data_IF_413120831840
#
_entry.id   IF_413120831840
#
_cell.length_a   1.000
_cell.length_b   1.000
_cell.length_c   1.000
_cell.angle_alpha   90.00
_cell.angle_beta   90.00
_cell.angle_gamma   90.00
#
_symmetry.space_group_name_H-M   'P 1'
#
loop_
_entity.id
_entity.type
_entity.pdbx_description
1 polymer ?
#
# COMPACT_ATOMS: atom_id res chain seq x y z
N UNK A 1 5.73 27.92 -9.81
CA UNK A 1 5.05 27.33 -9.06
C UNK A 1 5.73 25.58 -8.91
N UNK A 2 5.92 25.01 -7.78
CA UNK A 2 6.45 23.67 -6.96
C UNK A 2 4.92 22.98 -6.98
N UNK A 3 6.08 21.31 -6.83
CA UNK A 3 5.08 20.16 -6.20
C UNK A 3 5.44 19.79 -4.96
N UNK A 4 4.43 19.08 -4.51
CA UNK A 4 4.91 19.10 -3.27
C UNK A 4 4.70 17.44 -3.24
N UNK A 5 5.51 16.69 -2.49
CA UNK A 5 4.91 14.99 -2.59
C UNK A 5 5.36 14.51 -1.05
N UNK A 6 4.24 14.49 0.05
CA UNK A 6 4.53 13.76 1.02
C UNK A 6 4.53 11.96 1.04
N UNK A 7 5.59 12.00 1.12
CA UNK A 7 5.74 10.30 1.54
C UNK A 7 6.19 9.47 2.96
N UNK A 8 5.31 8.17 3.14
CA UNK A 8 5.40 8.10 4.47
C UNK A 8 6.32 6.36 4.16
N UNK A 9 5.99 6.19 2.55
CA UNK A 9 6.09 4.71 2.11
C UNK A 9 6.72 4.33 1.27
N UNK A 10 7.33 3.22 0.73
CA UNK A 10 8.12 3.09 -0.68
C UNK A 10 6.97 2.64 -1.95
N UNK A 11 5.69 2.39 -1.30
CA UNK A 11 4.67 1.99 -2.40
C UNK A 11 4.31 3.52 -2.61
N UNK A 12 4.28 4.97 -1.98
CA UNK A 12 3.81 6.33 -2.09
C UNK A 12 5.20 7.00 -3.01
N UNK A 13 6.41 6.46 -2.76
CA UNK A 13 7.19 6.69 -4.14
C UNK A 13 7.32 6.06 -5.29
N UNK A 14 6.68 5.12 -5.72
CA UNK A 14 6.45 4.29 -6.93
C UNK A 14 4.98 5.04 -7.49
N UNK A 15 4.10 5.70 -6.81
CA UNK A 15 3.11 6.61 -6.95
C UNK A 15 3.43 7.71 -7.28
N UNK A 16 4.35 8.02 -6.47
CA UNK A 16 5.28 9.91 -7.02
C UNK A 16 6.01 10.12 -8.20
N UNK A 17 6.45 8.86 -8.78
CA UNK A 17 7.15 8.60 -10.14
C UNK A 17 6.34 8.25 -11.12
N UNK A 18 5.41 7.49 -10.83
CA UNK A 18 4.21 7.66 -12.24
C UNK A 18 3.27 9.25 -12.12
N UNK A 19 3.00 9.97 -10.77
CA UNK A 19 2.73 11.18 -10.99
C UNK A 19 3.63 12.39 -11.73
N UNK A 20 4.90 12.01 -11.51
CA UNK A 20 6.20 12.98 -11.67
C UNK A 20 5.93 12.94 -13.32
N UNK A 21 6.47 11.45 -13.83
CA UNK A 21 6.30 11.07 -15.24
C UNK A 21 4.61 11.26 -15.83
N UNK A 22 3.70 11.04 -15.37
CA UNK A 22 2.36 10.89 -15.69
C UNK A 22 1.97 12.73 -16.24
N UNK A 23 2.08 13.79 -15.23
CA UNK A 23 1.71 15.15 -15.43
C UNK A 23 3.04 16.02 -15.63
N UNK A 24 3.88 15.08 -16.08
CA UNK A 24 5.34 16.09 -16.82
C UNK A 24 5.65 17.40 -16.02
N UNK A 25 6.00 16.56 -14.67
CA UNK A 25 5.98 17.49 -13.44
C UNK A 25 7.73 17.91 -13.14
N UNK A 26 7.97 19.05 -13.51
CA UNK A 26 8.89 20.01 -12.85
C UNK A 26 9.12 20.69 -11.57
N UNK A 27 10.43 20.95 -10.71
CA UNK A 27 10.59 21.78 -9.80
C UNK A 27 9.70 20.67 -8.38
N UNK A 28 10.17 19.62 -7.94
CA UNK A 28 9.47 19.11 -7.17
C UNK A 28 9.86 18.88 -5.28
N UNK A 29 9.26 19.28 -4.50
CA UNK A 29 9.75 18.86 -3.28
C UNK A 29 9.23 17.41 -2.85
N UNK A 30 9.96 16.72 -1.89
CA UNK A 30 10.17 15.83 -1.49
C UNK A 30 10.07 15.84 -0.01
N UNK A 31 8.92 15.48 1.01
CA UNK A 31 8.69 15.53 2.38
C UNK A 31 8.75 14.03 2.56
N UNK A 32 9.56 13.56 3.04
CA UNK A 32 9.98 12.33 3.77
C UNK A 32 9.38 12.50 5.17
N UNK A 33 8.17 11.72 5.57
CA UNK A 33 7.87 11.59 6.97
C UNK A 33 8.48 10.31 7.43
N UNK A 34 9.38 10.10 8.14
CA UNK A 34 10.15 8.91 8.72
C UNK A 34 9.32 7.70 9.75
N UNK A 35 9.37 6.48 9.07
CA UNK A 35 9.06 5.87 10.74
C UNK A 35 10.44 5.47 11.72
N UNK A 36 9.33 5.10 12.52
CA UNK A 36 11.09 4.21 13.63
C UNK A 36 11.93 2.73 13.04
N UNK A 37 10.98 2.47 11.26
CA UNK A 37 11.98 1.41 10.86
C UNK A 37 13.00 1.80 9.85
N UNK A 38 13.98 2.02 10.16
CA UNK A 38 15.44 2.52 9.64
C UNK A 38 15.52 2.30 8.34
N UNK A 39 15.31 0.66 8.16
CA UNK A 39 14.94 0.18 6.56
C UNK A 39 14.11 0.82 5.71
N UNK A 40 12.87 0.98 6.11
CA UNK A 40 11.77 1.96 5.29
C UNK A 40 12.42 3.03 5.30
N UNK A 41 13.04 3.81 5.83
CA UNK A 41 13.64 5.31 5.60
C UNK A 41 14.82 5.24 4.43
N UNK A 42 15.54 3.87 4.80
CA UNK A 42 16.65 3.94 3.67
C UNK A 42 15.88 3.51 2.25
N UNK A 43 15.02 2.87 2.31
CA UNK A 43 14.57 2.20 0.80
C UNK A 43 13.56 3.26 0.49
N UNK A 44 13.10 4.16 0.75
CA UNK A 44 12.37 5.65 -0.06
C UNK A 44 13.46 6.34 -0.17
N UNK A 45 14.64 6.42 0.66
CA UNK A 45 15.41 7.25 -0.01
C UNK A 45 16.67 6.84 -1.30
N UNK A 46 16.44 5.35 -1.41
CA UNK A 46 17.44 5.05 -2.13
C UNK A 46 16.37 4.66 -3.38
N UNK A 47 15.01 4.45 -3.62
CA UNK A 47 13.96 4.78 -4.35
C UNK A 47 13.64 6.35 -4.60
N UNK A 48 14.00 7.25 -4.23
CA UNK A 48 14.24 8.73 -4.62
C UNK A 48 14.91 8.81 -5.79
N UNK A 49 15.91 8.26 -6.23
CA UNK A 49 16.79 7.89 -6.67
C UNK A 49 16.40 8.08 -8.36
N UNK A 50 14.93 7.87 -8.53
CA UNK A 50 14.34 7.21 -9.45
C UNK A 50 13.49 8.24 -9.54
N UNK A 51 13.05 9.75 -9.45
CA UNK A 51 12.77 10.72 -9.13
C UNK A 51 13.49 12.02 -9.48
N UNK A 52 12.99 12.93 -10.53
CA UNK A 52 13.65 14.12 -9.83
C UNK A 52 12.84 15.04 -9.43
N UNK A 53 13.99 15.87 -8.66
CA UNK A 53 13.40 16.87 -7.30
C UNK A 53 14.27 17.72 -6.92
N UNK A 54 13.86 18.96 -6.50
CA UNK A 54 14.90 19.70 -6.52
C UNK A 54 15.19 20.05 -4.71
N UNK A 55 14.17 19.35 -4.04
CA UNK A 55 14.51 19.66 -2.31
C UNK A 55 14.14 18.52 -1.87
N UNK A 56 14.86 17.76 -1.12
CA UNK A 56 14.53 16.95 -0.14
C UNK A 56 14.28 17.44 1.16
N UNK A 57 13.18 17.26 2.11
CA UNK A 57 12.77 17.78 3.59
C UNK A 57 13.01 16.57 4.07
N UNK A 58 13.59 16.09 5.45
CA UNK A 58 13.68 14.85 6.03
C UNK A 58 12.37 15.34 7.08
N UNK A 59 11.89 14.57 7.84
CA UNK A 59 11.12 15.03 9.33
C UNK A 59 11.04 13.42 9.87
N UNK A 60 12.71 13.09 10.35
CA UNK A 60 12.50 12.17 11.35
C UNK A 60 11.47 11.73 12.19
N UNK A 61 11.71 10.15 12.67
CA UNK A 61 10.53 9.77 13.70
C UNK A 61 10.69 10.70 15.02
N UNK A 62 9.66 11.18 15.99
CA UNK A 62 9.29 11.87 17.38
C UNK A 62 8.22 11.66 18.08
N UNK A 63 8.69 11.91 19.39
CA UNK A 63 7.28 11.21 20.48
C UNK A 63 6.61 13.02 20.59
N UNK A 64 6.87 13.24 20.00
CA UNK A 64 5.90 15.03 19.49
C UNK A 64 6.31 15.26 18.26
N UNK A 65 5.38 15.94 17.47
CA UNK A 65 5.64 16.41 16.29
C UNK A 65 4.83 17.64 15.96
N UNK A 66 4.23 18.40 17.12
CA UNK A 66 3.48 19.33 17.09
C UNK A 66 4.44 20.97 16.13
N UNK A 67 5.24 20.75 16.98
CA UNK A 67 6.13 22.17 17.23
C UNK A 67 6.73 21.87 15.66
N UNK A 68 7.13 20.57 15.22
CA UNK A 68 7.66 20.53 13.60
C UNK A 68 6.43 20.64 12.49
N UNK A 69 5.24 20.24 13.07
CA UNK A 69 4.35 20.23 12.07
C UNK A 69 4.00 21.91 11.72
N UNK A 70 4.13 22.64 12.90
CA UNK A 70 4.12 23.99 12.92
C UNK A 70 5.42 24.78 12.54
N UNK A 71 6.10 24.12 12.79
CA UNK A 71 7.61 25.21 11.64
C UNK A 71 7.81 25.11 10.07
N UNK A 72 7.47 23.06 9.37
CA UNK A 72 7.34 22.63 8.85
C UNK A 72 6.27 23.28 7.77
N UNK A 73 5.30 23.41 8.32
CA UNK A 73 3.82 23.93 7.35
C UNK A 73 4.47 25.86 7.40
N UNK A 74 4.44 26.67 8.38
CA UNK A 74 5.57 27.98 7.78
C UNK A 74 6.44 27.81 6.88
N UNK A 75 7.34 26.41 6.76
CA UNK A 75 8.60 26.62 5.84
C UNK A 75 7.88 26.77 5.03
N UNK A 76 6.66 25.68 4.35
CA UNK A 76 6.13 25.15 3.03
C UNK A 76 5.45 26.34 2.39
N UNK A 77 4.76 27.05 3.60
CA UNK A 77 4.06 28.27 2.58
C UNK A 77 4.45 29.57 2.43
N UNK A 78 5.75 29.50 2.47
CA UNK A 78 6.65 30.20 1.47
C UNK A 78 6.23 30.30 0.09
N UNK A 79 5.76 29.04 -0.33
CA UNK A 79 5.86 28.70 -1.60
C UNK A 79 4.37 28.52 -2.20
N UNK A 80 3.50 28.74 -3.63
CA UNK A 80 2.66 28.36 -4.26
C UNK A 80 2.81 26.94 -4.91
N UNK A 81 2.14 25.97 -4.43
CA UNK A 81 2.12 24.66 -4.93
C UNK A 81 1.03 24.70 -6.56
N UNK A 82 1.50 23.81 -7.73
CA UNK A 82 0.85 23.57 -8.44
C UNK A 82 -0.41 22.29 -7.79
N UNK A 83 0.34 21.08 -7.64
CA UNK A 83 0.11 20.06 -6.97
C UNK A 83 0.81 19.50 -5.46
N UNK A 84 -0.42 19.02 -4.34
CA UNK A 84 -0.36 18.36 -3.84
C UNK A 84 -0.43 17.18 -3.18
N UNK A 85 1.01 15.70 -3.51
CA UNK A 85 0.51 14.68 -3.43
C UNK A 85 0.58 13.93 -2.11
N UNK A 86 -0.35 13.21 -0.95
CA UNK A 86 -0.07 12.28 -0.33
C UNK A 86 -0.28 11.25 -0.18
N UNK A 87 0.00 9.79 0.75
CA UNK A 87 -0.84 8.50 0.90
C UNK A 87 -1.72 8.68 1.92
N UNK A 88 -1.80 9.29 2.82
CA UNK A 88 -2.71 9.42 4.02
C UNK A 88 -3.09 10.83 4.04
N UNK A 89 -4.61 10.54 5.24
CA UNK A 89 -4.98 11.72 5.27
C UNK A 89 -5.26 12.31 7.04
N UNK A 90 -3.87 11.89 7.66
CA UNK A 90 -3.47 12.12 9.03
C UNK A 90 -3.56 13.68 9.27
N UNK A 91 -3.54 14.06 10.57
CA UNK A 91 -3.71 15.45 11.45
C UNK A 91 -2.44 16.65 10.38
N UNK A 92 -1.33 16.13 9.94
CA UNK A 92 -0.13 16.98 9.37
C UNK A 92 -0.46 17.35 7.89
N UNK A 93 -1.26 16.22 6.91
CA UNK A 93 -1.83 16.57 6.09
C UNK A 93 -2.97 17.36 5.85
N UNK A 94 -3.65 17.03 6.69
CA UNK A 94 -4.97 18.31 6.87
C UNK A 94 -4.41 19.56 7.06
N UNK A 95 -3.40 19.36 8.18
CA UNK A 95 -2.95 21.04 8.16
C UNK A 95 -1.91 21.72 7.44
N UNK A 96 -1.74 20.87 6.30
CA UNK A 96 -1.06 21.39 5.16
C UNK A 96 -1.76 21.77 4.11
N UNK A 97 -3.08 20.88 3.91
CA UNK A 97 -4.10 21.54 2.87
C UNK A 97 -5.02 22.40 3.35
N UNK A 98 -5.05 22.40 4.83
CA UNK A 98 -5.60 23.92 5.30
C UNK A 98 -5.10 25.37 5.24
N UNK A 99 -3.74 25.26 5.23
CA UNK A 99 -2.70 26.34 5.10
C UNK A 99 -1.83 26.82 3.92
N UNK A 100 -1.42 26.08 3.16
CA UNK A 100 -0.59 26.15 1.57
C UNK A 100 -1.93 26.59 0.94
N UNK A 101 -0.91 27.15 -0.36
CA UNK A 101 -1.59 27.81 -1.17
C UNK A 101 -1.57 26.78 -2.48
N UNK A 102 -2.40 25.86 -3.12
CA UNK A 102 -2.29 24.74 -4.05
C UNK A 102 -3.30 24.90 -5.29
N UNK A 103 -2.84 24.60 -6.22
CA UNK A 103 -3.79 24.35 -7.40
C UNK A 103 -4.56 23.41 -7.26
N UNK A 104 -4.64 22.19 -7.52
CA UNK A 104 -4.71 21.05 -6.89
C UNK A 104 -3.97 19.32 -5.83
N UNK A 105 -5.39 19.03 -5.28
CA UNK A 105 -4.30 18.01 -4.50
C UNK A 105 -5.03 16.90 -4.42
N UNK A 106 -3.96 15.50 -4.45
CA UNK A 106 -4.18 13.84 -4.58
C UNK A 106 -4.10 13.44 -3.62
N UNK A 107 -4.65 12.02 -3.16
CA UNK A 107 -4.17 11.39 -2.44
C UNK A 107 -3.33 10.23 -3.56
N UNK A 108 -2.54 9.49 -3.10
CA UNK A 108 -1.81 8.68 -3.68
C UNK A 108 -2.57 7.21 -2.78
N UNK A 109 -2.25 6.21 -3.88
CA UNK A 109 -2.49 4.61 -3.41
C UNK A 109 -1.97 4.58 -2.12
N UNK A 110 -2.57 4.40 -0.81
CA UNK A 110 -1.77 3.57 0.11
C UNK A 110 -2.51 2.67 0.86
N UNK A 111 -3.38 1.74 0.19
CA UNK A 111 -3.77 0.21 0.40
C UNK A 111 -5.36 0.82 0.52
N UNK A 112 -6.14 -0.58 1.48
CA UNK A 112 -7.11 -0.39 1.78
C UNK A 112 -7.82 0.83 2.47
N UNK A 113 -6.79 1.56 3.06
CA UNK A 113 -7.16 2.92 3.65
C UNK A 113 -7.74 3.62 2.63
N UNK A 114 -7.25 4.29 1.23
CA UNK A 114 -7.97 4.46 -0.16
C UNK A 114 -9.51 4.53 0.27
N UNK A 115 -9.85 3.53 0.30
CA UNK A 115 -11.45 3.55 0.18
C UNK A 115 -12.19 3.71 1.47
N UNK A 116 -11.45 4.15 2.81
CA UNK A 116 -12.35 4.52 3.86
C UNK A 116 -11.93 6.35 4.31
N UNK A 117 -10.90 6.73 2.77
CA UNK A 117 -10.49 8.25 2.68
C UNK A 117 -11.70 8.71 1.61
N UNK A 118 -12.22 7.83 0.80
CA UNK A 118 -12.85 8.08 -0.26
C UNK A 118 -14.36 8.05 0.38
N UNK A 119 -14.87 7.34 1.15
CA UNK A 119 -15.86 7.36 1.89
C UNK A 119 -16.03 8.93 2.71
N UNK A 120 -14.54 8.97 3.61
CA UNK A 120 -14.50 10.35 4.65
C UNK A 120 -14.53 11.43 3.61
N UNK A 121 -14.04 11.69 2.56
CA UNK A 121 -13.99 12.76 1.68
C UNK A 121 -14.96 13.37 0.82
N UNK A 122 -16.13 12.14 1.04
CA UNK A 122 -17.11 12.67 -0.47
C UNK A 122 -18.39 13.45 0.55
N UNK A 123 -17.97 13.28 1.80
CA UNK A 123 -19.17 14.02 2.89
C UNK A 123 -18.70 15.49 3.04
N UNK A 124 -19.97 16.14 3.10
CA UNK A 124 -19.97 17.84 3.37
C UNK A 124 -18.86 18.16 4.70
N UNK A 125 -18.98 17.43 5.40
CA UNK A 125 -18.28 18.30 7.06
C UNK A 125 -17.10 17.36 6.95
N UNK A 126 -15.64 17.85 7.19
CA UNK A 126 -14.90 17.89 7.59
C UNK A 126 -14.62 17.31 9.20
N UNK A 127 -14.09 16.19 9.36
CA UNK A 127 -13.93 15.46 10.53
C UNK A 127 -12.11 15.75 11.17
N UNK A 128 -12.36 16.72 12.45
CA UNK A 128 -11.36 17.42 12.86
C UNK A 128 -11.64 16.48 14.62
N UNK A 129 -9.81 15.69 15.00
CA UNK A 129 -9.47 15.52 15.86
C UNK A 129 -9.16 16.39 17.17
N UNK A 130 -9.16 16.16 18.31
CA UNK A 130 -8.70 17.23 19.46
C UNK A 130 -7.13 17.72 19.45
N UNK A 131 -6.30 17.00 18.70
CA UNK A 131 -4.69 16.66 18.08
C UNK A 131 -5.17 17.87 16.82
N UNK A 132 -5.72 18.28 15.95
CA UNK A 132 -5.79 19.44 15.32
C UNK A 132 -6.21 20.50 15.61
N UNK A 133 -7.33 20.48 16.78
CA UNK A 133 -7.50 21.97 17.53
C UNK A 133 -6.31 23.08 17.94
N UNK A 134 -5.41 21.99 18.24
CA UNK A 134 -4.17 22.84 18.52
C UNK A 134 -3.63 23.49 17.69
N UNK A 135 -3.71 23.45 16.51
CA UNK A 135 -3.03 23.96 15.49
C UNK A 135 -3.49 25.20 15.17
N UNK A 136 -4.54 25.78 15.78
CA UNK A 136 -5.47 26.94 15.96
C UNK A 136 -4.80 28.15 16.95
N UNK A 137 -4.30 27.44 17.60
CA UNK A 137 -3.00 27.91 19.18
C UNK A 137 -1.97 28.60 18.01
N UNK A 138 -1.54 27.98 17.28
CA UNK A 138 -0.53 28.54 16.83
C UNK A 138 -0.78 29.53 15.29
N UNK A 139 -2.02 30.09 15.32
CA UNK A 139 -2.23 30.79 13.98
C UNK A 139 -2.55 30.21 13.00
N UNK A 140 -2.69 28.69 12.84
CA UNK A 140 -2.72 27.54 11.48
C UNK A 140 -4.61 27.12 11.65
N UNK A 141 -4.47 27.30 10.71
CA UNK A 141 -6.08 26.86 10.04
C UNK A 141 -6.26 25.46 10.22
N UNK A 142 -7.24 24.77 10.40
CA UNK A 142 -7.39 22.99 10.32
C UNK A 142 -7.98 22.63 9.63
N UNK A 143 -9.18 23.79 8.59
CA UNK A 143 -10.18 23.60 7.36
C UNK A 143 -9.70 23.51 6.31
N UNK A 144 -9.58 22.40 5.46
CA UNK A 144 -8.82 22.14 4.31
C UNK A 144 -9.85 23.27 2.95
N UNK A 145 -8.90 23.71 2.16
CA UNK A 145 -9.42 24.96 1.54
C UNK A 145 -10.37 24.29 0.16
N UNK A 146 -9.51 22.90 -0.56
CA UNK A 146 -10.32 22.34 -1.39
C UNK A 146 -10.67 20.96 -1.38
N UNK A 147 -11.34 20.54 -2.18
CA UNK A 147 -11.18 19.09 -2.64
C UNK A 147 -10.26 17.69 -2.79
N UNK A 148 -10.22 16.66 -2.44
CA UNK A 148 -8.99 16.20 -2.45
C UNK A 148 -9.38 15.11 -3.84
N UNK A 149 -8.79 15.41 -4.31
CA UNK A 149 -8.47 14.42 -5.58
C UNK A 149 -7.59 12.99 -5.62
N UNK A 150 -7.76 11.78 -6.38
CA UNK A 150 -7.23 10.65 -6.36
C UNK A 150 -6.49 10.86 -7.56
N UNK A 151 -5.13 10.36 -7.31
CA UNK A 151 -4.39 9.64 -8.58
C UNK A 151 -4.09 7.76 -7.92
N UNK A 152 -4.57 7.22 -8.43
CA UNK A 152 -4.88 5.73 -8.24
C UNK A 152 -4.82 4.83 -9.19
N UNK A 153 -4.79 3.52 -8.68
CA UNK A 153 -4.92 2.23 -9.65
C UNK A 153 -6.12 1.95 -9.73
N UNK A 154 -7.29 2.13 -8.33
CA UNK A 154 -8.53 1.56 -8.85
C UNK A 154 -9.17 2.02 -9.11
N UNK A 155 -9.92 1.63 -10.11
CA UNK A 155 -11.28 2.12 -10.07
C UNK A 155 -12.50 2.60 -9.10
N UNK A 156 -12.11 3.83 -8.85
CA UNK A 156 -13.66 4.03 -7.85
C UNK A 156 -14.38 4.81 -8.71
N UNK A 157 -15.52 4.97 -8.04
CA UNK A 157 -17.05 5.66 -8.38
C UNK A 157 -16.62 7.37 -7.78
N UNK A 158 -16.89 8.11 -8.62
CA UNK A 158 -17.29 9.40 -8.18
C UNK A 158 -18.10 9.81 -7.07
N UNK A 159 -18.06 9.87 -5.87
CA UNK A 159 -19.10 10.26 -4.80
C UNK A 159 -19.07 11.92 -4.76
N UNK A 160 -18.06 12.79 -5.20
CA UNK A 160 -18.80 14.20 -4.92
C UNK A 160 -17.99 14.73 -6.13
N UNK A 161 -17.46 16.11 -5.91
CA UNK A 161 -16.96 16.87 -7.00
C UNK A 161 -14.84 16.79 -7.06
N UNK A 162 -14.46 15.06 -6.42
CA UNK A 162 -13.44 15.02 -6.54
C UNK A 162 -12.96 15.23 -8.41
N UNK A 163 -11.52 14.99 -8.24
CA UNK A 163 -10.85 14.51 -9.76
C UNK A 163 -10.33 13.23 -9.71
N UNK A 164 -10.71 12.18 -10.40
CA UNK A 164 -10.12 10.82 -9.92
C UNK A 164 -9.19 10.48 -11.48
N UNK A 165 -8.17 10.47 -10.92
CA UNK A 165 -7.37 10.28 -12.03
C UNK A 165 -6.42 9.04 -11.97
N UNK A 166 -7.08 8.02 -12.97
CA UNK A 166 -6.59 6.99 -13.20
C UNK A 166 -4.78 6.61 -13.81
N UNK A 167 -4.18 5.51 -12.98
CA UNK A 167 -3.30 5.06 -13.56
C UNK A 167 -2.89 3.73 -13.56
N UNK A 168 -1.82 2.93 -14.42
CA UNK A 168 -1.54 1.83 -14.13
C UNK A 168 -0.14 1.59 -14.30
N UNK A 169 0.68 2.04 -13.59
CA UNK A 169 1.95 2.72 -13.81
C UNK A 169 2.98 2.39 -15.20
N UNK A 170 2.30 3.08 -15.91
CA UNK A 170 2.82 2.89 -17.08
C UNK A 170 3.70 2.78 -17.37
N UNK A 171 4.50 4.58 -16.69
CA UNK A 171 5.53 4.95 -17.01
C UNK A 171 6.97 4.05 -16.67
N UNK A 172 6.30 3.79 -15.04
CA UNK A 172 7.16 2.82 -14.45
C UNK A 172 7.27 1.55 -15.01
N UNK A 173 6.25 0.98 -16.03
CA UNK A 173 6.42 -0.38 -16.74
C UNK A 173 7.48 -0.46 -17.81
N UNK A 174 7.36 1.13 -18.88
CA UNK A 174 7.79 0.74 -20.05
C UNK A 174 9.40 1.61 -19.77
N UNK A 175 9.81 2.47 -18.18
CA UNK A 175 10.61 2.75 -18.58
C UNK A 175 11.90 2.26 -17.22
N UNK A 176 11.17 1.46 -16.38
CA UNK A 176 12.08 0.32 -15.11
C UNK A 176 11.75 -1.08 -15.53
N UNK A 177 10.59 -1.58 -15.77
CA UNK A 177 10.11 -2.64 -15.38
C UNK A 177 10.62 -3.77 -17.01
N UNK A 178 10.61 -2.61 -17.89
CA UNK A 178 10.47 -3.10 -18.94
C UNK A 178 11.93 -4.76 -19.60
N UNK A 179 13.34 -4.24 -18.92
CA UNK A 179 14.00 -5.37 -19.34
C UNK A 179 13.99 -6.19 -18.05
N UNK A 180 13.25 -6.47 -17.03
CA UNK A 180 13.18 -7.67 -16.00
C UNK A 180 13.09 -8.96 -16.68
N UNK A 181 14.10 -9.89 -15.82
CA UNK A 181 13.99 -11.46 -16.50
C UNK A 181 13.10 -11.82 -15.94
N UNK A 182 12.32 -12.62 -16.69
CA UNK A 182 10.99 -13.50 -15.82
C UNK A 182 11.42 -14.84 -15.70
N UNK A 183 10.89 -14.89 -14.56
CA UNK A 183 11.03 -16.44 -13.39
C UNK A 183 9.81 -17.31 -13.39
N UNK A 184 9.92 -18.22 -13.70
CA UNK A 184 8.86 -19.32 -13.28
C UNK A 184 8.26 -19.39 -12.17
N UNK A 185 9.19 -19.35 -11.43
CA UNK A 185 8.89 -19.19 -9.93
C UNK A 185 7.45 -18.94 -9.80
N UNK A 186 6.46 -19.83 -8.80
CA UNK A 186 5.53 -19.56 -7.85
C UNK A 186 6.02 -18.71 -6.54
N UNK A 187 5.29 -17.12 -6.33
CA UNK A 187 5.49 -16.57 -5.43
C UNK A 187 4.50 -16.64 -4.31
N UNK A 188 4.02 -16.94 -3.44
CA UNK A 188 3.29 -17.38 -2.75
C UNK A 188 3.56 -16.16 -1.70
N UNK A 189 3.20 -14.80 -1.21
CA UNK A 189 2.70 -13.92 -0.19
C UNK A 189 1.94 -14.05 0.66
N UNK A 190 2.79 -14.55 2.19
CA UNK A 190 2.48 -14.80 3.33
C UNK A 190 1.24 -13.34 3.76
N UNK A 191 0.62 -13.69 5.20
CA UNK A 191 -0.33 -12.83 5.69
C UNK A 191 -0.21 -12.87 7.38
N UNK A 192 -0.17 -11.43 7.67
CA UNK A 192 -0.14 -11.35 9.18
C UNK A 192 -1.59 -11.72 9.80
N UNK A 193 -2.34 -12.34 9.23
CA UNK A 193 -3.52 -12.97 9.95
C UNK A 193 -3.76 -13.83 10.83
N UNK A 194 -3.11 -14.38 11.78
CA UNK A 194 -2.78 -14.52 12.77
C UNK A 194 -2.76 -13.73 13.79
N UNK A 195 -1.64 -12.77 13.61
CA UNK A 195 -1.16 -11.62 14.39
C UNK A 195 -2.34 -10.41 14.48
N UNK A 196 -3.02 -10.78 13.42
CA UNK A 196 -4.42 -9.33 13.02
C UNK A 196 -5.51 -10.19 14.16
N UNK A 197 -5.07 -11.20 14.36
CA UNK A 197 -6.25 -12.09 14.94
C UNK A 197 -7.56 -12.18 14.31
N UNK A 198 -6.86 -12.54 12.89
CA UNK A 198 -8.53 -13.32 11.89
C UNK A 198 -8.74 -14.55 11.84
N UNK A 199 -7.48 -15.58 12.24
CA UNK A 199 -7.99 -16.67 12.10
C UNK A 199 -6.69 -17.49 12.76
N UNK A 200 -7.16 -18.93 12.99
CA UNK A 200 -5.79 -19.44 14.35
C UNK A 200 -4.89 -20.22 13.52
N UNK A 201 -3.81 -20.61 14.07
CA UNK A 201 -2.52 -20.97 13.42
C UNK A 201 -2.66 -21.90 12.63
N UNK A 202 -4.07 -23.10 12.96
CA UNK A 202 -3.87 -24.42 12.18
C UNK A 202 -4.70 -24.43 10.71
N UNK A 203 -6.01 -22.86 11.10
CA UNK A 203 -6.54 -23.00 10.19
C UNK A 203 -5.55 -21.96 8.76
N UNK A 204 -4.39 -21.10 8.87
CA UNK A 204 -3.86 -20.49 8.79
C UNK A 204 -2.28 -21.13 7.56
N UNK A 205 -2.48 -22.48 8.74
CA UNK A 205 -1.47 -23.48 8.11
C UNK A 205 -1.83 -24.19 7.15
N UNK A 206 -2.88 -24.85 7.06
CA UNK A 206 -3.88 -25.04 6.68
C UNK A 206 -4.21 -24.70 4.96
N UNK A 207 -4.38 -23.37 5.38
CA UNK A 207 -4.68 -22.64 4.10
C UNK A 207 -2.82 -22.72 3.28
N UNK A 208 -2.23 -22.40 3.56
CA UNK A 208 -1.14 -22.66 2.98
C UNK A 208 -0.31 -23.31 2.31
N UNK A 209 -0.67 -24.79 3.12
CA UNK A 209 -0.91 -26.20 2.66
C UNK A 209 -1.94 -26.76 1.40
N UNK A 210 -3.02 -26.03 1.18
CA UNK A 210 -3.90 -25.89 0.20
C UNK A 210 -3.49 -25.46 -1.10
N UNK A 211 -2.73 -23.99 -1.19
CA UNK A 211 -1.71 -22.97 -1.91
C UNK A 211 -1.31 -23.94 -2.25
N UNK A 212 0.08 -24.85 -1.11
CA UNK A 212 1.47 -25.24 -2.23
C UNK A 212 0.60 -26.49 -2.95
N UNK A 213 -0.35 -27.35 -2.19
CA UNK A 213 -1.02 -28.51 -2.88
C UNK A 213 -1.25 -27.98 -4.78
N UNK A 214 -1.93 -27.08 -4.55
CA UNK A 214 -2.37 -26.54 -5.76
C UNK A 214 -1.30 -25.83 -6.82
N UNK A 215 0.14 -25.98 -6.52
CA UNK A 215 1.13 -25.99 -7.31
C UNK A 215 1.65 -26.84 -7.38
N UNK A 216 1.34 -28.20 -7.12
CA UNK A 216 2.39 -29.67 -7.06
C UNK A 216 3.12 -29.47 -8.14
N UNK A 217 4.70 -29.44 -8.47
CA UNK A 217 5.56 -30.10 -9.56
C UNK A 217 6.30 -28.10 -9.75
N UNK A 218 5.77 -26.94 -8.97
CA UNK A 218 6.46 -25.71 -9.25
C UNK A 218 7.43 -25.92 -8.58
N UNK A 219 8.43 -24.21 -8.85
CA UNK A 219 9.23 -24.08 -7.79
C UNK A 219 8.18 -22.71 -6.84
N UNK A 220 8.38 -23.04 -5.59
CA UNK A 220 7.29 -22.23 -4.74
C UNK A 220 8.14 -21.88 -3.88
N UNK A 221 8.13 -20.18 -4.22
CA UNK A 221 9.06 -19.28 -3.11
C UNK A 221 8.02 -18.91 -2.24
N UNK A 222 7.87 -19.24 -0.78
CA UNK A 222 6.91 -18.40 0.31
C UNK A 222 7.54 -17.57 0.66
N UNK A 223 7.11 -16.30 0.38
CA UNK A 223 6.86 -15.14 1.41
C UNK A 223 6.56 -14.57 2.34
N UNK A 224 6.78 -15.04 3.66
CA UNK A 224 6.12 -14.17 4.79
C UNK A 224 5.83 -12.96 4.61
N UNK A 225 4.89 -12.79 5.77
CA UNK A 225 4.75 -10.88 5.80
C UNK A 225 6.07 -10.55 6.53
N UNK A 226 6.19 -9.54 6.56
CA UNK A 226 6.82 -9.10 7.75
C UNK A 226 6.29 -8.95 9.34
N UNK A 227 5.41 -9.16 9.47
CA UNK A 227 4.60 -9.01 10.96
C UNK A 227 3.74 -10.49 11.11
N UNK A 228 4.06 -11.36 10.55
CA UNK A 228 3.85 -12.96 10.52
C UNK A 228 4.62 -13.71 11.27
N UNK A 229 4.23 -14.39 12.32
CA UNK A 229 5.29 -15.35 13.12
C UNK A 229 5.75 -16.61 12.32
N UNK A 230 6.69 -17.21 12.06
CA UNK A 230 7.15 -18.39 11.29
C UNK A 230 7.58 -19.61 11.84
N UNK A 231 6.67 -20.06 12.52
CA UNK A 231 6.60 -21.17 13.26
C UNK A 231 7.45 -22.57 12.58
N UNK A 232 7.45 -23.10 13.49
CA UNK A 232 8.23 -24.87 13.33
C UNK A 232 7.46 -25.45 12.36
N UNK A 233 6.12 -25.22 12.41
CA UNK A 233 5.40 -26.35 11.38
C UNK A 233 5.19 -25.95 9.94
N UNK A 234 5.71 -24.28 10.39
CA UNK A 234 5.18 -23.88 8.63
C UNK A 234 6.89 -24.22 8.10
N UNK A 235 7.68 -24.24 9.04
CA UNK A 235 9.16 -24.21 8.24
C UNK A 235 9.19 -25.82 8.01
N UNK A 236 8.18 -26.86 8.59
CA UNK A 236 8.12 -28.43 8.11
C UNK A 236 7.73 -28.92 6.76
N UNK A 237 7.29 -27.44 5.84
CA UNK A 237 6.47 -27.53 4.58
C UNK A 237 7.89 -27.34 3.65
N UNK A 238 8.97 -26.81 4.54
CA UNK A 238 10.43 -26.67 3.02
C UNK A 238 10.96 -27.47 2.89
N UNK A 239 10.79 -27.86 1.48
CA UNK A 239 11.60 -29.18 0.38
C UNK A 239 12.07 -28.70 -0.96
N UNK A 240 12.26 -29.70 -1.68
CA UNK A 240 13.15 -29.04 -2.70
C UNK A 240 12.31 -27.99 -3.70
N UNK A 241 10.83 -28.21 -3.67
CA UNK A 241 9.70 -27.24 -4.70
C UNK A 241 9.27 -25.79 -3.48
N UNK A 242 9.56 -25.82 -2.10
CA UNK A 242 8.62 -25.44 -1.16
C UNK A 242 9.92 -24.56 -0.54
N UNK A 243 10.41 -23.24 -0.58
CA UNK A 243 11.17 -22.53 -0.09
C UNK A 243 10.56 -21.42 0.99
N UNK A 244 11.12 -20.93 1.61
CA UNK A 244 10.44 -19.83 2.46
C UNK A 244 11.80 -18.81 2.63
N UNK A 245 10.99 -17.56 2.00
CA UNK A 245 12.00 -16.49 1.82
C UNK A 245 11.89 -15.17 2.91
N UNK A 246 12.92 -15.09 3.98
CA UNK A 246 12.27 -13.84 4.54
C UNK A 246 13.06 -12.47 3.67
N UNK A 247 11.92 -11.48 3.30
CA UNK A 247 11.80 -10.80 3.02
C UNK A 247 11.76 -9.59 3.13
N UNK A 248 12.38 -8.98 3.85
CA UNK A 248 12.65 -7.48 4.42
C UNK A 248 11.87 -5.95 3.88
N UNK A 249 11.77 -6.24 2.62
CA UNK A 249 11.23 -5.17 1.65
C UNK A 249 9.75 -5.01 1.46
N UNK A 250 9.01 -4.38 1.23
CA UNK A 250 8.08 -4.42 0.11
C UNK A 250 7.71 -5.23 -1.24
N UNK A 251 7.01 -6.30 -1.56
CA UNK A 251 7.10 -7.17 -2.80
C UNK A 251 7.74 -6.58 -3.66
N UNK A 252 6.67 -5.18 -4.29
CA UNK A 252 6.94 -4.74 -5.73
C UNK A 252 8.44 -3.94 -5.26
N UNK A 253 8.72 -3.86 -4.46
CA UNK A 253 10.59 -3.19 -3.96
C UNK A 253 11.44 -4.20 -4.44
N UNK A 254 11.19 -5.30 -3.63
CA UNK A 254 12.18 -6.76 -4.40
C UNK A 254 12.18 -7.10 -5.47
N UNK A 255 11.01 -7.54 -6.25
CA UNK A 255 10.92 -7.71 -7.63
C UNK A 255 11.73 -6.18 -8.55
N UNK A 256 11.43 -5.17 -7.73
CA UNK A 256 12.49 -4.07 -9.01
C UNK A 256 13.78 -4.24 -8.46
N UNK A 257 14.24 -3.94 -7.72
CA UNK A 257 15.87 -4.18 -6.93
C UNK A 257 15.95 -6.04 -7.81
N UNK A 258 15.66 -6.72 -7.60
CA UNK A 258 16.06 -7.85 -8.19
C UNK A 258 15.44 -7.85 -9.52
N UNK A 259 15.23 -7.17 -10.19
CA UNK A 259 14.96 -7.16 -11.76
C UNK A 259 13.71 -8.61 -11.93
N UNK A 260 13.39 -9.17 -11.11
CA UNK A 260 12.68 -10.58 -11.61
C UNK A 260 11.27 -9.43 -12.28
N UNK A 261 10.94 -10.12 -12.95
CA UNK A 261 9.40 -10.68 -13.59
C UNK A 261 8.55 -11.66 -13.30
N UNK A 262 7.78 -11.86 -12.00
CA UNK A 262 7.36 -13.18 -11.98
C UNK A 262 6.47 -13.88 -12.74
N UNK A 263 6.19 -14.62 -13.46
CA UNK A 263 5.35 -15.87 -13.72
C UNK A 263 4.35 -15.55 -12.85
N UNK A 264 4.12 -16.47 -11.53
CA UNK A 264 2.93 -16.38 -10.58
C UNK A 264 2.99 -15.92 -9.50
N UNK A 265 2.10 -15.14 -8.97
CA UNK A 265 1.93 -14.66 -7.77
C UNK A 265 0.74 -14.82 -7.44
N UNK A 266 0.98 -15.31 -5.92
CA UNK A 266 -0.64 -16.17 -5.22
C UNK A 266 -0.36 -15.05 -3.73
N UNK A 267 -1.54 -14.33 -3.52
CA UNK A 267 -2.12 -14.51 -2.14
C UNK A 267 -3.33 -14.51 -1.58
N UNK A 268 -3.63 -14.37 -0.31
CA UNK A 268 -4.48 -14.08 0.25
C UNK A 268 -4.99 -12.80 -0.26
N UNK A 269 -6.00 -11.90 0.57
CA UNK A 269 -6.40 -10.66 0.20
C UNK A 269 -5.58 -9.31 0.31
N UNK A 270 -4.20 -9.45 -0.19
CA UNK A 270 -3.53 -8.60 0.10
C UNK A 270 -3.79 -7.43 -0.91
N UNK A 271 -3.10 -5.93 -0.78
CA UNK A 271 -3.14 -4.72 -1.49
C UNK A 271 -2.17 -5.10 -2.75
N UNK A 272 -1.03 -5.71 -2.14
CA UNK A 272 -0.01 -5.86 -3.13
C UNK A 272 -0.52 -7.06 -4.12
N UNK A 273 -1.29 -7.14 -4.71
CA UNK A 273 -2.03 -8.21 -5.57
C UNK A 273 -2.61 -7.00 -6.55
N UNK A 274 -3.01 -5.77 -6.28
CA UNK A 274 -3.31 -5.11 -7.06
C UNK A 274 -2.75 -4.02 -7.57
N UNK A 275 -1.15 -3.81 -6.93
CA UNK A 275 0.10 -3.05 -7.29
C UNK A 275 0.52 -3.89 -8.36
N UNK A 276 0.60 -5.47 -8.04
CA UNK A 276 1.54 -6.17 -8.75
C UNK A 276 0.83 -6.72 -10.08
N UNK A 277 -0.78 -6.20 -10.43
CA UNK A 277 -1.25 -6.75 -11.36
C UNK A 277 -0.89 -5.72 -11.97
N UNK A 278 -0.99 -4.56 -11.71
CA UNK A 278 -0.98 -3.10 -12.40
C UNK A 278 0.67 -3.35 -12.85
N UNK A 279 1.57 -3.34 -12.23
CA UNK A 279 3.25 -3.35 -12.67
C UNK A 279 3.49 -4.43 -13.06
N UNK A 280 3.08 -5.76 -13.38
CA UNK A 280 3.70 -6.82 -13.78
C UNK A 280 2.22 -7.24 -14.48
N UNK A 281 1.26 -6.78 -15.43
CA UNK A 281 0.89 -6.84 -16.53
C UNK A 281 0.90 -8.37 -17.65
N UNK A 282 1.74 -8.71 -17.53
CA UNK A 282 2.08 -10.08 -17.85
C UNK A 282 2.11 -11.47 -16.92
N UNK A 283 2.40 -11.00 -15.57
CA UNK A 283 2.27 -12.07 -14.76
C UNK A 283 0.75 -12.73 -14.20
N UNK A 284 0.57 -13.93 -14.22
CA UNK A 284 -0.41 -14.85 -13.27
C UNK A 284 -0.71 -14.00 -11.99
N UNK A 285 -1.49 -13.36 -11.29
CA UNK A 285 -1.79 -12.60 -10.25
C UNK A 285 -3.00 -13.22 -9.97
N UNK A 286 -2.90 -13.97 -8.70
CA UNK A 286 -3.93 -14.51 -8.14
C UNK A 286 -4.61 -14.53 -6.38
N UNK A 287 -5.40 -14.39 -6.06
CA UNK A 287 -5.98 -13.97 -4.47
C UNK A 287 -6.67 -15.27 -4.08
N UNK A 288 -6.97 -15.84 -3.24
CA UNK A 288 -7.80 -16.57 -2.16
C UNK A 288 -8.62 -16.21 -1.01
N UNK A 289 -9.82 -16.35 -1.24
CA UNK A 289 -10.88 -15.30 -0.66
C UNK A 289 -10.57 -16.71 0.79
N UNK A 290 -10.86 -16.12 2.15
CA UNK A 290 -11.26 -17.43 2.94
C UNK A 290 -12.04 -17.13 3.10
N UNK A 291 -13.11 -18.30 3.94
CA UNK A 291 -14.25 -18.69 4.41
C UNK A 291 -14.83 -17.80 5.60
N UNK A 292 -15.79 -17.20 5.52
CA UNK A 292 -16.29 -16.26 6.49
C UNK A 292 -16.15 -17.45 7.64
N UNK A 293 -17.04 -18.35 8.15
CA UNK A 293 -16.88 -18.84 9.27
C UNK A 293 -15.60 -19.16 9.85
N UNK A 294 -14.21 -18.93 9.00
CA UNK A 294 -12.80 -19.36 9.51
C UNK A 294 -12.27 -17.99 10.18
N UNK A 295 -13.53 -16.84 10.00
CA UNK A 295 -13.03 -15.31 10.55
C UNK A 295 -13.14 -15.12 11.23
N UNK A 296 -12.27 -14.72 12.51
CA UNK A 296 -12.95 -13.94 13.73
C UNK A 296 -13.86 -12.82 13.40
N UNK A 297 -14.87 -12.77 14.20
CA UNK A 297 -15.91 -11.51 13.84
C UNK A 297 -15.08 -10.05 14.06
N UNK A 298 -14.52 -9.90 14.86
CA UNK A 298 -13.83 -8.23 14.97
C UNK A 298 -13.40 -8.33 13.70
N UNK A 299 -13.13 -8.71 13.02
CA UNK A 299 -12.10 -8.35 11.51
C UNK A 299 -12.63 -8.84 10.96
N UNK A 300 -13.80 -9.75 10.62
CA UNK A 300 -14.90 -10.16 9.46
C UNK A 300 -15.31 -9.63 8.45
N UNK A 301 -15.60 -8.09 9.18
CA UNK A 301 -16.18 -7.22 7.53
C UNK A 301 -15.12 -6.71 7.07
N UNK A 302 -14.31 -6.20 7.71
CA UNK A 302 -12.77 -5.72 6.83
C UNK A 302 -12.37 -6.39 6.07
N UNK A 303 -12.10 -7.87 6.10
CA UNK A 303 -11.67 -8.82 5.62
C UNK A 303 -12.63 -9.09 4.21
N UNK A 304 -13.78 -9.46 4.58
CA UNK A 304 -14.91 -9.12 3.71
C UNK A 304 -15.11 -8.40 2.76
N UNK A 305 -15.09 -6.97 3.31
CA UNK A 305 -14.76 -5.60 2.44
C UNK A 305 -14.26 -6.13 1.20
N UNK A 306 -12.44 -6.43 1.59
CA UNK A 306 -11.23 -6.72 0.29
C UNK A 306 -11.44 -8.05 -0.15
N UNK A 307 -12.01 -8.61 0.21
CA UNK A 307 -12.18 -9.87 -0.64
C UNK A 307 -12.89 -9.35 -1.63
N UNK A 308 -14.47 -8.77 -1.34
CA UNK A 308 -15.40 -8.03 -2.47
C UNK A 308 -14.71 -7.44 -3.31
N UNK A 309 -13.22 -6.73 -3.13
CA UNK A 309 -13.24 -5.63 -3.86
C UNK A 309 -12.16 -6.57 -4.54
N UNK A 310 -11.12 -7.22 -4.56
CA UNK A 310 -10.45 -8.37 -5.23
C UNK A 310 -11.05 -9.22 -6.57
N UNK A 311 -12.41 -9.56 -5.58
CA UNK A 311 -13.34 -10.39 -6.57
C UNK A 311 -13.72 -9.28 -7.74
N UNK A 312 -14.30 -8.04 -7.72
CA UNK A 312 -14.64 -6.99 -8.77
C UNK A 312 -13.60 -6.71 -9.26
N UNK A 313 -12.70 -6.57 -9.18
CA UNK A 313 -11.05 -6.58 -9.91
C UNK A 313 -10.76 -7.77 -10.58
N UNK A 314 -11.30 -8.79 -10.84
CA UNK A 314 -11.54 -9.81 -11.19
C UNK A 314 -10.17 -10.88 -11.18
N UNK A 315 -9.47 -10.71 -10.04
CA UNK A 315 -8.01 -11.45 -9.39
C UNK A 315 -8.54 -12.33 -8.52
N UNK A 316 -9.61 -13.05 -8.05
CA UNK A 316 -10.34 -13.81 -7.42
C UNK A 316 -9.67 -15.14 -7.72
N UNK A 317 -9.03 -16.43 -7.84
CA UNK A 317 -9.10 -17.94 -8.09
C UNK A 317 -10.01 -18.83 -7.19
N UNK A 318 -10.04 -18.91 -6.01
CA UNK A 318 -10.49 -19.85 -5.55
C UNK A 318 -11.11 -19.36 -3.79
N UNK A 319 -11.23 -20.17 -3.24
CA UNK A 319 -11.64 -20.16 -1.71
C UNK A 319 -11.11 -21.09 -1.03
N UNK A 320 -10.51 -21.06 0.77
CA UNK A 320 -9.74 -21.70 1.82
C UNK A 320 -11.02 -21.96 2.79
N UNK A 321 -11.03 -23.06 2.63
CA UNK A 321 -11.96 -23.58 4.41
C UNK A 321 -11.53 -23.91 5.18
N UNK A 322 -11.19 -23.62 6.37
CA UNK A 322 -10.30 -24.86 7.42
C UNK A 322 -11.76 -25.76 8.33
N UNK A 323 -12.82 -24.89 8.73
CA UNK A 323 -13.95 -25.43 9.30
C UNK A 323 -14.37 -26.44 8.15
N UNK A 324 -14.46 -26.50 7.13
CA UNK A 324 -14.95 -28.02 6.38
C UNK A 324 -14.11 -28.96 6.32
N UNK A 325 -12.91 -28.87 6.59
CA UNK A 325 -12.25 -29.65 6.50
C UNK A 325 -11.95 -30.88 7.77
N UNK A 326 -12.66 -30.31 8.82
CA UNK A 326 -12.45 -31.33 10.02
C UNK A 326 -13.60 -31.84 10.32
N UNK A 327 -15.18 -31.61 9.51
CA UNK A 327 -15.84 -32.47 9.28
C UNK A 327 -15.64 -33.68 8.27
N UNK A 328 -15.19 -34.00 7.29
CA UNK A 328 -14.40 -35.04 6.38
C UNK A 328 -13.50 -35.47 7.00
N UNK A 329 -13.06 -35.17 8.10
CA UNK A 329 -12.60 -36.10 8.96
C UNK A 329 -12.96 -37.56 10.38
N UNK A 330 -14.41 -36.51 10.24
CA UNK A 330 -15.04 -37.73 11.29
C UNK A 330 -16.28 -38.65 10.73
N UNK A 331 -15.79 -38.82 9.45
CA UNK A 331 -17.06 -39.93 8.83
C UNK A 331 -16.36 -40.77 8.30
#
# INVERSE_FOLDING_TARGET
>A
MKNLFIIRSPLQVLNAYEAIEHFQLKNNIFLIVQNHLDKNNQQMRDMLAMCEYEELIEMPPSKSNYFRYVALTRKLKKHDYNFIFFGNLGSFQKLLLANLEYEKSYLFEDGTCTFSYHIELSKPQQRFSSRDMRFLLAGLSIKRKKPVGYFTIFDLEQLGSEEIVNHSFSHLKNKICKNFSHTNNVYVLGQCLVNAGLTSDEAYLHYVKVIRDSFLGEKIIYIPHRGETITDELKSFENENFKIFENTMPIELYFMKQKIRPKYVVSFYSMAVFTLAKIFDKSLIKSYAICPEDMKMKRKESALFVQSFIKKAGLEVGTVCFSQSQEASHV
#
